data_IF_713435251778
#
_entry.id   IF_713435251778
#
_cell.length_a   1.000
_cell.length_b   1.000
_cell.length_c   1.000
_cell.angle_alpha   90.00
_cell.angle_beta   90.00
_cell.angle_gamma   90.00
#
_symmetry.space_group_name_H-M   'P 1'
#
loop_
_entity.id
_entity.type
_entity.pdbx_description
1 polymer ?
#
# COMPACT_ATOMS: atom_id res chain seq x y z
N UNK A 1 44.65 30.57 4.65
CA UNK A 1 44.92 30.94 5.99
C UNK A 1 44.15 31.34 6.86
N UNK A 2 44.65 30.49 8.14
CA UNK A 2 44.31 30.56 9.43
C UNK A 2 42.71 31.75 9.58
N UNK A 3 41.53 30.69 10.08
CA UNK A 3 40.99 31.04 11.54
C UNK A 3 40.52 29.77 12.24
N UNK A 4 41.53 29.25 12.59
CA UNK A 4 41.54 28.35 14.08
C UNK A 4 41.57 28.84 15.22
N UNK A 5 40.98 28.39 15.98
CA UNK A 5 41.23 28.03 17.26
C UNK A 5 39.75 27.56 18.27
N UNK A 6 39.22 27.06 18.20
CA UNK A 6 39.73 26.60 19.74
C UNK A 6 39.34 26.61 20.49
N UNK A 7 38.00 26.21 21.61
CA UNK A 7 38.20 25.84 23.36
C UNK A 7 37.10 24.92 23.69
N UNK A 8 37.17 23.96 23.66
CA UNK A 8 37.86 22.63 25.12
C UNK A 8 37.15 22.76 25.91
N UNK A 9 36.37 21.96 26.52
CA UNK A 9 35.90 21.36 27.68
C UNK A 9 35.25 22.07 28.47
N UNK A 10 34.27 21.21 29.14
CA UNK A 10 33.43 20.40 30.56
C UNK A 10 33.16 19.81 30.40
N UNK A 11 33.80 19.05 30.90
CA UNK A 11 32.99 17.42 31.60
C UNK A 11 32.33 17.24 32.87
N UNK A 12 31.64 16.30 33.19
CA UNK A 12 30.70 15.64 34.41
C UNK A 12 29.24 16.00 34.26
N UNK A 13 28.22 14.69 34.41
CA UNK A 13 28.52 13.77 35.12
C UNK A 13 27.69 13.86 36.60
N UNK A 14 26.69 13.23 37.03
CA UNK A 14 26.15 12.86 38.37
C UNK A 14 24.92 13.62 38.47
N UNK A 15 23.24 12.66 38.53
CA UNK A 15 23.40 11.90 39.37
C UNK A 15 21.69 11.53 39.37
N UNK A 16 22.13 10.20 39.48
CA UNK A 16 20.82 8.51 39.30
C UNK A 16 19.91 9.28 39.98
N UNK A 17 18.78 9.02 39.49
CA UNK A 17 17.24 8.68 39.73
C UNK A 17 16.93 7.53 40.12
N UNK A 18 17.21 7.15 40.98
CA UNK A 18 16.87 5.50 41.39
C UNK A 18 15.81 5.17 41.94
N UNK A 19 14.83 4.81 41.26
CA UNK A 19 13.35 4.50 41.72
C UNK A 19 12.98 3.53 41.68
N UNK A 20 13.13 2.39 42.55
CA UNK A 20 12.92 0.85 42.82
C UNK A 20 11.46 0.39 42.68
N UNK A 21 11.53 -0.62 42.30
CA UNK A 21 11.00 -1.94 42.57
C UNK A 21 10.67 -3.37 41.42
N UNK A 22 11.32 -3.92 40.94
CA UNK A 22 11.16 -5.31 40.07
C UNK A 22 10.35 -5.90 40.04
N UNK A 23 9.59 -6.10 39.60
CA UNK A 23 8.69 -7.45 38.80
C UNK A 23 8.93 -7.96 38.01
N UNK A 24 9.47 -9.08 37.43
CA UNK A 24 9.94 -9.83 36.74
C UNK A 24 8.90 -10.57 36.25
N UNK A 25 7.68 -10.34 35.02
CA UNK A 25 6.91 -10.75 34.93
C UNK A 25 7.21 -11.31 33.65
N UNK A 26 7.87 -12.35 33.04
CA UNK A 26 7.93 -13.34 31.99
C UNK A 26 7.12 -13.12 31.11
N UNK A 27 6.98 -12.24 30.28
CA UNK A 27 6.78 -12.13 28.71
C UNK A 27 7.02 -12.80 28.11
N UNK A 28 7.20 -14.03 28.23
CA UNK A 28 6.86 -15.39 26.93
C UNK A 28 6.62 -14.54 25.58
N UNK A 29 8.14 -14.48 25.26
CA UNK A 29 7.88 -14.15 23.52
C UNK A 29 6.56 -15.41 23.11
N UNK A 30 5.45 -14.69 23.24
CA UNK A 30 4.24 -15.52 21.97
C UNK A 30 4.61 -15.20 20.46
N UNK A 31 5.29 -16.44 19.83
CA UNK A 31 5.35 -16.58 18.61
C UNK A 31 4.19 -15.45 18.14
N UNK A 32 3.77 -15.45 16.78
CA UNK A 32 2.91 -15.05 15.89
C UNK A 32 2.64 -16.43 15.61
N UNK A 33 1.64 -16.75 16.06
CA UNK A 33 1.89 -18.40 15.31
C UNK A 33 1.20 -17.79 13.67
N UNK A 34 2.47 -18.76 13.05
CA UNK A 34 2.50 -19.02 12.08
C UNK A 34 0.85 -19.43 11.25
N UNK A 35 -0.13 -18.74 11.20
CA UNK A 35 -1.28 -18.99 10.21
C UNK A 35 -0.80 -19.34 8.80
N UNK A 36 -1.06 -20.80 9.05
CA UNK A 36 -0.47 -21.52 7.15
C UNK A 36 -1.07 -20.51 6.22
N UNK A 37 -0.41 -19.64 5.75
CA UNK A 37 -1.26 -19.53 4.99
C UNK A 37 -0.89 -20.70 3.92
N UNK A 38 -2.18 -20.70 3.61
CA UNK A 38 -2.19 -21.68 2.66
C UNK A 38 -1.92 -20.76 1.45
N UNK A 39 -1.04 -21.90 0.40
CA UNK A 39 -0.39 -21.41 -0.83
C UNK A 39 -1.08 -20.44 -1.27
N UNK A 40 -0.58 -18.91 -1.35
CA UNK A 40 -0.99 -18.00 -2.39
C UNK A 40 -1.05 -18.81 -3.58
N UNK A 41 -2.12 -18.83 -4.03
CA UNK A 41 -2.32 -19.26 -5.72
C UNK A 41 -1.18 -18.10 -6.23
N UNK A 42 -0.51 -18.74 -7.37
CA UNK A 42 -0.12 -17.78 -8.18
C UNK A 42 -0.27 -17.11 -9.05
N UNK A 43 -0.83 -15.93 -8.24
CA UNK A 43 -1.64 -14.99 -8.94
C UNK A 43 -1.22 -14.16 -10.10
N UNK A 44 0.07 -14.72 -10.40
CA UNK A 44 0.48 -14.89 -11.67
C UNK A 44 0.18 -14.98 -12.95
N UNK A 45 -0.76 -16.47 -12.93
CA UNK A 45 -1.37 -17.00 -14.36
C UNK A 45 -2.48 -16.85 -14.09
N UNK A 46 -2.92 -16.13 -13.90
CA UNK A 46 -4.77 -16.17 -13.86
C UNK A 46 -5.30 -15.37 -15.09
N UNK A 47 -6.20 -15.76 -15.61
CA UNK A 47 -6.85 -14.89 -16.91
C UNK A 47 -7.39 -13.46 -16.21
N UNK A 48 -7.67 -12.74 -15.27
CA UNK A 48 -7.76 -11.81 -14.72
C UNK A 48 -6.10 -10.90 -14.51
N UNK A 49 -5.30 -11.99 -13.93
CA UNK A 49 -4.30 -11.12 -14.26
C UNK A 49 -3.82 -10.25 -15.38
N UNK A 50 -3.63 -11.72 -16.60
CA UNK A 50 -3.45 -11.35 -17.92
C UNK A 50 -4.15 -10.39 -18.80
N UNK A 51 -5.35 -10.41 -18.40
CA UNK A 51 -6.51 -8.84 -18.66
C UNK A 51 -5.73 -7.90 -18.39
N UNK A 52 -5.69 -7.60 -17.11
CA UNK A 52 -5.23 -6.57 -16.36
C UNK A 52 -3.55 -6.12 -16.81
N UNK A 53 -2.99 -7.35 -16.81
CA UNK A 53 -1.36 -6.79 -17.51
C UNK A 53 -1.41 -6.24 -19.17
N UNK A 54 -2.01 -6.44 -19.58
CA UNK A 54 -2.97 -6.36 -20.91
C UNK A 54 -3.01 -4.64 -21.22
N UNK A 55 -4.37 -4.41 -20.51
CA UNK A 55 -4.49 -3.03 -19.99
C UNK A 55 -3.64 -2.57 -19.47
N UNK A 56 -2.92 -2.40 -18.62
CA UNK A 56 -1.47 -2.16 -18.18
C UNK A 56 -0.69 -1.44 -19.17
N UNK A 57 -0.40 -2.80 -20.05
CA UNK A 57 0.83 -2.55 -21.26
C UNK A 57 0.23 -1.66 -22.22
N UNK A 58 -0.99 -1.29 -22.42
CA UNK A 58 -1.26 -0.03 -22.99
C UNK A 58 -1.19 1.39 -22.81
N UNK A 59 -0.94 1.74 -21.20
CA UNK A 59 -0.86 2.91 -21.21
C UNK A 59 0.96 3.39 -20.53
N UNK A 60 0.37 4.92 -20.69
CA UNK A 60 2.08 5.49 -20.57
C UNK A 60 2.89 5.12 -19.23
N UNK A 61 4.42 4.81 -19.63
CA UNK A 61 5.09 4.71 -18.03
C UNK A 61 4.73 5.55 -17.04
N UNK A 62 4.59 6.72 -16.97
CA UNK A 62 3.92 7.08 -15.94
C UNK A 62 2.79 6.95 -15.23
N UNK A 63 1.98 6.29 -16.31
CA UNK A 63 0.26 5.75 -15.93
C UNK A 63 0.14 4.56 -15.43
N UNK A 64 1.45 3.27 -15.33
CA UNK A 64 1.84 2.45 -14.74
C UNK A 64 0.87 2.04 -13.61
N UNK A 65 -0.16 1.52 -13.03
CA UNK A 65 -0.73 1.73 -12.09
C UNK A 65 -0.13 0.54 -11.38
N UNK A 66 0.79 -0.48 -11.19
CA UNK A 66 2.04 -1.04 -10.55
C UNK A 66 3.09 -0.10 -10.60
N UNK A 67 3.15 0.90 -10.40
CA UNK A 67 4.45 1.91 -10.41
C UNK A 67 4.03 2.26 -9.02
N UNK A 68 2.56 2.64 -8.33
CA UNK A 68 2.03 2.89 -7.02
C UNK A 68 1.54 2.10 -6.48
N UNK A 69 0.89 1.17 -6.81
CA UNK A 69 0.25 0.04 -6.42
C UNK A 69 0.48 -1.44 -6.51
N UNK A 70 1.09 -1.90 -5.47
CA UNK A 70 1.44 -3.40 -4.97
C UNK A 70 0.58 -4.05 -4.96
N UNK A 71 0.38 -5.45 -4.83
CA UNK A 71 -0.45 -6.60 -4.57
C UNK A 71 -0.73 -6.26 -3.40
N UNK A 72 0.19 -6.72 -2.44
CA UNK A 72 0.19 -7.11 -1.08
C UNK A 72 0.63 -6.23 -0.07
N UNK A 73 1.49 -4.96 -0.64
CA UNK A 73 2.22 -4.29 -0.09
C UNK A 73 1.80 -2.78 -0.08
N UNK A 74 1.48 -1.71 0.76
CA UNK A 74 1.16 -0.38 0.77
C UNK A 74 3.00 0.28 0.40
N UNK A 75 2.74 1.24 -0.84
CA UNK A 75 3.62 1.52 -1.17
C UNK A 75 3.28 3.65 -0.96
N UNK A 76 3.06 3.85 -2.35
CA UNK A 76 2.63 5.20 -2.63
C UNK A 76 1.05 4.95 -2.61
N UNK A 77 0.89 4.14 -3.20
CA UNK A 77 -1.00 4.10 -3.14
C UNK A 77 -1.02 2.45 -2.00
N UNK A 78 -2.39 2.79 -1.55
CA UNK A 78 -2.72 0.97 -1.05
C UNK A 78 -2.46 0.09 -1.98
N UNK A 79 -2.17 -0.86 -1.08
CA UNK A 79 -2.10 -2.59 -1.15
C UNK A 79 -2.98 -2.70 -2.56
N UNK A 80 -3.18 -3.72 -3.78
CA UNK A 80 -4.33 -3.83 -4.13
C UNK A 80 -5.22 -4.82 -3.42
N UNK A 81 -4.70 -5.86 -2.62
CA UNK A 81 -5.21 -6.80 -1.86
C UNK A 81 -6.52 -5.88 -0.80
N UNK A 82 -5.72 -4.55 -0.33
CA UNK A 82 -6.57 -3.64 0.35
C UNK A 82 -7.61 -2.83 -0.13
N UNK A 83 -7.35 -2.60 -1.39
CA UNK A 83 -8.20 -2.10 -2.31
C UNK A 83 -9.51 -3.03 -2.70
N UNK A 84 -9.21 -4.24 -3.16
CA UNK A 84 -10.25 -5.20 -3.25
C UNK A 84 -10.97 -5.78 -1.97
N UNK A 85 -10.42 -5.35 -0.73
CA UNK A 85 -10.95 -5.88 0.34
C UNK A 85 -11.93 -4.83 1.07
N UNK A 86 -11.71 -3.53 0.81
CA UNK A 86 -12.54 -2.39 1.56
C UNK A 86 -13.54 -2.02 0.58
N UNK A 87 -13.33 -2.41 -1.40
CA UNK A 87 -14.46 -2.56 -1.86
C UNK A 87 -15.74 -3.55 -1.69
N UNK A 88 -15.25 -4.55 -1.53
CA UNK A 88 -16.18 -5.66 -1.20
C UNK A 88 -16.76 -5.29 0.03
N UNK A 89 -16.05 -4.82 1.09
CA UNK A 89 -16.78 -4.29 2.64
C UNK A 89 -17.84 -3.38 2.99
N UNK A 90 -17.93 -2.31 1.47
CA UNK A 90 -17.85 -1.36 1.54
C UNK A 90 -19.68 -1.15 0.16
N UNK A 91 -19.60 -2.07 -0.25
CA UNK A 91 -19.92 -2.74 -1.62
C UNK A 91 -19.48 -2.00 -3.10
N UNK A 92 -18.81 -1.27 -2.85
CA UNK A 92 -18.05 0.00 -3.82
C UNK A 92 -18.12 -0.90 -5.19
N UNK A 93 -18.23 -0.08 -6.33
CA UNK A 93 -18.39 -0.32 -7.40
C UNK A 93 -16.75 0.68 -8.25
N UNK A 94 -15.64 -0.26 -8.17
CA UNK A 94 -14.05 0.08 -8.77
C UNK A 94 -14.28 0.59 -9.98
N UNK A 95 -15.33 0.37 -11.23
CA UNK A 95 -15.28 0.53 -12.20
C UNK A 95 -15.83 2.45 -12.29
N UNK A 96 -16.55 2.67 -11.00
CA UNK A 96 -17.63 3.81 -10.89
C UNK A 96 -16.02 5.17 -11.04
N UNK A 97 -15.44 4.31 -9.83
CA UNK A 97 -14.60 5.12 -9.80
C UNK A 97 -13.71 5.41 -10.33
N UNK A 98 -13.00 3.83 -11.18
CA UNK A 98 -12.29 4.46 -11.97
C UNK A 98 -12.51 5.63 -13.42
N UNK A 99 -13.88 5.61 -13.71
CA UNK A 99 -14.72 6.81 -14.17
C UNK A 99 -14.68 8.19 -13.70
N UNK A 100 -14.08 8.33 -12.53
CA UNK A 100 -14.42 9.29 -11.34
C UNK A 100 -15.73 9.60 -11.37
N UNK A 101 -16.84 8.61 -11.01
CA UNK A 101 -17.74 8.87 -10.82
C UNK A 101 -18.29 8.43 -9.35
N UNK A 102 -17.10 7.99 -8.92
CA UNK A 102 -17.12 7.70 -7.12
C UNK A 102 -16.18 8.15 -6.42
N UNK A 103 -16.57 8.02 -5.23
CA UNK A 103 -15.81 8.99 -4.37
C UNK A 103 -14.69 7.92 -3.79
N UNK A 104 -13.14 8.46 -3.43
CA UNK A 104 -12.46 7.60 -3.02
C UNK A 104 -12.76 7.32 -1.19
N UNK A 105 -12.69 5.51 -1.44
CA UNK A 105 -13.23 5.00 -0.02
C UNK A 105 -12.70 4.26 0.14
N UNK A 106 -11.20 3.52 0.29
CA UNK A 106 -9.95 3.19 0.70
C UNK A 106 -9.10 4.31 1.09
N UNK A 107 -8.53 5.27 0.81
CA UNK A 107 -7.47 6.46 1.18
C UNK A 107 -7.86 8.05 0.79
N UNK A 108 -8.79 8.59 1.23
CA UNK A 108 -9.82 9.75 0.48
C UNK A 108 -8.07 10.60 0.78
N UNK A 109 -7.28 10.77 1.64
CA UNK A 109 -6.12 11.73 2.00
C UNK A 109 -4.92 11.43 0.92
N UNK A 110 -5.02 10.24 -0.09
CA UNK A 110 -4.29 10.13 -1.54
C UNK A 110 -5.37 10.59 -2.54
N UNK A 111 -6.10 10.79 -2.23
CA UNK A 111 -6.94 10.59 -3.70
C UNK A 111 -6.47 11.73 -4.56
N UNK A 112 -6.10 12.81 -4.34
CA UNK A 112 -5.34 14.34 -4.76
C UNK A 112 -4.20 13.26 -5.80
N UNK A 113 -2.80 12.48 -4.98
CA UNK A 113 -2.11 11.93 -6.12
C UNK A 113 -2.54 10.92 -6.85
N UNK A 114 -3.62 10.76 -6.78
CA UNK A 114 -4.26 9.61 -7.42
C UNK A 114 -5.31 10.23 -9.05
N UNK A 115 -5.75 11.17 -8.81
CA UNK A 115 -6.84 11.47 -9.41
C UNK A 115 -5.98 12.29 -10.92
N UNK A 116 -4.95 12.29 -11.16
CA UNK A 116 -3.92 12.38 -12.67
C UNK A 116 -4.53 11.02 -13.30
N UNK A 117 -4.21 10.01 -12.84
CA UNK A 117 -4.43 8.65 -13.34
C UNK A 117 -5.83 8.30 -13.49
N UNK A 118 -6.90 8.98 -12.73
CA UNK A 118 -8.00 8.95 -13.12
C UNK A 118 -8.71 9.92 -14.54
N UNK A 119 -8.02 10.78 -14.27
CA UNK A 119 -7.95 11.48 -15.83
C UNK A 119 -7.71 10.69 -16.97
N UNK A 120 -6.93 9.78 -17.16
CA UNK A 120 -6.28 8.97 -18.29
C UNK A 120 -7.16 7.47 -18.38
N UNK A 121 -7.49 6.93 -17.01
CA UNK A 121 -8.23 5.66 -17.38
C UNK A 121 -9.49 5.99 -17.06
N UNK A 122 -10.12 6.80 -17.50
CA UNK A 122 -11.75 7.11 -17.46
C UNK A 122 -12.11 6.79 -18.59
N UNK A 123 -11.27 6.99 -20.06
CA UNK A 123 -10.81 7.31 -21.01
C UNK A 123 -11.23 6.00 -21.81
N UNK A 124 -10.64 4.67 -20.83
CA UNK A 124 -10.63 3.74 -21.15
C UNK A 124 -11.58 2.98 -22.14
N UNK A 125 -11.87 2.26 -23.00
CA UNK A 125 -12.87 1.30 -23.27
C UNK A 125 -13.42 0.42 -21.98
N UNK A 126 -15.01 0.45 -21.85
CA UNK A 126 -15.53 -0.56 -20.73
C UNK A 126 -14.74 -1.47 -20.50
N UNK A 127 -14.43 -2.85 -21.46
CA UNK A 127 -13.89 -4.07 -21.53
C UNK A 127 -12.39 -3.58 -20.42
N UNK A 128 -11.87 -2.90 -20.95
CA UNK A 128 -10.53 -2.60 -20.45
C UNK A 128 -10.60 -1.86 -18.50
N UNK A 129 -11.42 -1.22 -18.75
CA UNK A 129 -12.00 -0.74 -17.29
C UNK A 129 -12.47 -1.89 -16.38
N UNK A 130 -13.56 -2.93 -17.29
CA UNK A 130 -13.74 -4.28 -16.46
C UNK A 130 -12.95 -5.05 -16.36
N UNK A 131 -11.85 -5.61 -17.05
CA UNK A 131 -10.77 -6.22 -16.94
C UNK A 131 -9.52 -5.58 -15.52
N UNK A 132 -9.65 -4.48 -15.39
CA UNK A 132 -8.58 -3.85 -14.33
C UNK A 132 -9.68 -4.36 -13.35
N UNK A 133 -10.94 -3.51 -12.70
CA UNK A 133 -11.36 -4.18 -12.03
C UNK A 133 -11.64 -5.33 -11.46
N UNK A 134 -11.78 -6.42 -12.41
CA UNK A 134 -11.54 -7.83 -12.61
C UNK A 134 -10.84 -8.47 -11.57
N UNK A 135 -9.65 -7.85 -11.85
CA UNK A 135 -8.02 -8.66 -11.37
C UNK A 135 -7.99 -8.21 -9.86
N UNK A 136 -8.35 -6.49 -9.40
CA UNK A 136 -8.57 -5.89 -8.57
C UNK A 136 -9.39 -7.10 -7.64
N UNK A 137 -10.88 -7.66 -7.89
CA UNK A 137 -11.60 -8.33 -7.03
C UNK A 137 -11.16 -9.41 -6.94
N UNK A 138 -10.37 -10.05 -7.62
CA UNK A 138 -9.70 -11.20 -7.57
C UNK A 138 -8.83 -11.73 -6.47
N UNK A 139 -8.02 -10.38 -6.45
CA UNK A 139 -7.14 -10.39 -5.04
C UNK A 139 -7.94 -10.58 -3.42
N UNK A 140 -9.05 -10.36 -3.30
CA UNK A 140 -9.92 -10.61 -1.84
C UNK A 140 -10.31 -12.27 -2.38
N UNK A 141 -9.57 -12.93 -1.54
CA UNK A 141 -9.70 -14.32 -1.16
C UNK A 141 -10.64 -14.17 -0.02
#
# INVERSE_FOLDING_TARGET
>A
MKKLLIIVAVLAVTLASCGKKEKKADVKATKPAVEKKAPAADASATPEKKAFDAVVAKLDPANKCVVCHQVDVKTIGPAYKEVAKVYKEKGGNIVQFLKGNAKPIVDPALYDQMKPNIEVVKNLPGEDLAALAAYIRSLEE
#
